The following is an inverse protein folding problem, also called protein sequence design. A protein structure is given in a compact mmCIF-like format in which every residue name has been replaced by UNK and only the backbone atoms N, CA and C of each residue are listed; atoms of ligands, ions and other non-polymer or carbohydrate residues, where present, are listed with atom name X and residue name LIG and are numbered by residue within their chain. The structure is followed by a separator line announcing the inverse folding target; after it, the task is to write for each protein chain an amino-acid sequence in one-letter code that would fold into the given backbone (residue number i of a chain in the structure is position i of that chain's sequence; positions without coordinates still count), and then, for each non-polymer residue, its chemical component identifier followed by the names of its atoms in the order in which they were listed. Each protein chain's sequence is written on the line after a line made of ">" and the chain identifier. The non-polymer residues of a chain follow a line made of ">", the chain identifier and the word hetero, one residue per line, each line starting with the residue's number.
data_IF_335980570932
#
_entry.id   IF_335980570932
#
_cell.length_a   1.000
_cell.length_b   1.000
_cell.length_c   1.000
_cell.angle_alpha   90.00
_cell.angle_beta   90.00
_cell.angle_gamma   90.00
#
_symmetry.space_group_name_H-M   'P 1'
#
loop_
_entity.id
_entity.type
_entity.pdbx_description
1 polymer ?
#
# COMPACT_ATOMS: atom_id res chain seq x y z
N UNK A 1 -10.82 14.91 1.17
CA UNK A 1 -10.26 14.34 2.68
C UNK A 1 -9.38 12.72 2.14
N UNK A 2 -10.08 11.90 1.24
CA UNK A 2 -9.05 10.89 0.82
C UNK A 2 -7.62 10.88 0.59
N UNK A 3 -7.42 11.43 -0.09
CA UNK A 3 -5.81 12.55 -0.79
C UNK A 3 -4.93 12.61 0.98
N UNK A 4 -5.17 13.14 1.70
CA UNK A 4 -4.70 13.14 3.36
C UNK A 4 -4.68 11.89 3.89
N UNK A 5 -5.56 11.16 3.82
CA UNK A 5 -5.24 9.42 4.23
C UNK A 5 -4.16 8.67 3.64
N UNK A 6 -4.17 8.57 2.17
CA UNK A 6 -3.60 8.40 1.03
C UNK A 6 -2.05 8.40 1.62
N UNK A 7 -1.64 10.31 1.73
CA UNK A 7 -0.28 10.64 2.28
C UNK A 7 0.11 9.97 3.24
N UNK A 8 -0.67 9.81 4.40
CA UNK A 8 -0.50 9.41 5.72
C UNK A 8 0.09 8.15 5.64
N UNK A 9 -0.86 7.38 4.63
CA UNK A 9 0.05 6.10 4.89
C UNK A 9 0.89 6.08 3.87
N UNK A 10 1.53 6.33 2.82
CA UNK A 10 2.55 7.27 1.88
C UNK A 10 3.76 6.98 2.04
N UNK A 11 2.99 8.16 3.63
CA UNK A 11 4.90 8.34 4.79
C UNK A 11 5.18 7.24 5.00
N UNK A 12 4.33 6.39 5.81
CA UNK A 12 4.66 5.38 6.64
C UNK A 12 4.89 4.46 5.83
N UNK A 13 4.97 4.05 4.80
CA UNK A 13 5.50 3.01 3.98
C UNK A 13 6.60 3.44 3.21
N UNK A 14 6.89 4.55 3.05
CA UNK A 14 7.87 5.15 2.33
C UNK A 14 9.19 5.09 3.66
N UNK A 15 8.91 5.42 4.89
CA UNK A 15 9.83 5.58 6.22
C UNK A 15 10.13 4.11 6.72
N UNK A 16 8.93 3.38 6.23
CA UNK A 16 9.71 1.83 6.34
C UNK A 16 10.74 1.34 6.00
N UNK A 17 11.93 0.71 6.81
CA UNK A 17 12.75 0.51 6.15
C UNK A 17 12.95 -1.28 5.99
N UNK A 18 12.06 -1.73 6.14
CA UNK A 18 11.70 -3.37 5.52
C UNK A 18 11.77 -4.01 4.08
N UNK A 19 10.54 -2.57 3.50
CA UNK A 19 10.29 -1.88 2.45
C UNK A 19 11.25 -1.97 1.57
N UNK A 20 12.02 -0.42 2.03
CA UNK A 20 13.30 0.09 1.54
C UNK A 20 14.55 -0.84 0.87
N UNK A 21 15.08 -1.55 2.11
CA UNK A 21 15.78 -2.69 1.80
C UNK A 21 15.30 -4.01 1.30
N UNK A 22 14.18 -3.88 1.05
CA UNK A 22 14.00 -5.34 0.49
C UNK A 22 13.70 -4.79 -1.81
N UNK A 23 14.19 -3.58 -1.62
CA UNK A 23 14.04 -2.61 -2.67
C UNK A 23 12.73 -2.28 -3.16
N UNK A 24 11.40 -2.07 -2.74
CA UNK A 24 10.15 -1.75 -2.95
C UNK A 24 10.01 -0.23 -3.19
N UNK A 25 9.34 0.19 -4.49
CA UNK A 25 9.52 1.48 -4.28
C UNK A 25 7.93 1.73 -4.17
N UNK A 26 7.58 3.08 -4.79
CA UNK A 26 5.93 3.49 -3.84
C UNK A 26 5.49 4.83 -5.00
N UNK A 27 4.74 4.84 -5.56
CA UNK A 27 4.08 5.44 -6.55
C UNK A 27 2.60 5.85 -5.92
N UNK A 28 1.85 6.87 -6.77
CA UNK A 28 0.63 6.99 -6.93
C UNK A 28 0.29 6.68 -7.76
N UNK A 29 -1.05 6.40 -8.27
CA UNK A 29 -1.47 6.22 -9.68
C UNK A 29 -3.14 7.35 -9.91
N UNK A 30 -3.70 6.85 -10.86
CA UNK A 30 -4.19 8.22 -11.41
C UNK A 30 -5.26 8.64 -10.56
N UNK A 31 -5.61 7.58 -9.86
CA UNK A 31 -6.97 7.65 -8.81
C UNK A 31 -6.68 8.58 -7.27
N UNK A 32 -5.14 8.09 -7.37
CA UNK A 32 -4.86 8.86 -5.68
C UNK A 32 -4.26 7.63 -4.80
N UNK A 33 -4.61 6.08 -6.00
CA UNK A 33 -3.65 4.80 -4.53
C UNK A 33 -2.13 4.51 -4.61
N UNK A 34 -2.08 4.07 -4.07
CA UNK A 34 -0.46 3.73 -3.77
C UNK A 34 0.09 2.75 -4.12
N UNK A 35 0.38 2.57 -5.29
CA UNK A 35 1.63 1.69 -6.18
C UNK A 35 2.32 1.39 -5.23
N UNK A 36 2.77 -0.20 -4.74
CA UNK A 36 4.09 -0.84 -4.35
C UNK A 36 4.22 -1.47 -5.28
N UNK A 37 5.74 -1.23 -5.96
CA UNK A 37 5.97 -1.92 -6.90
C UNK A 37 7.65 -2.61 -6.51
N UNK A 38 8.15 -3.84 -7.01
CA UNK A 38 9.49 -3.89 -7.35
C UNK A 38 9.85 -4.39 -8.27
N UNK A 39 11.38 -3.49 -9.13
CA UNK A 39 11.51 -3.89 -10.11
C UNK A 39 10.98 -3.71 -11.31
N UNK A 40 9.58 -2.85 -11.52
CA UNK A 40 8.65 -2.78 -12.62
C UNK A 40 7.49 -3.38 -12.64
N UNK A 41 7.56 -4.65 -11.19
CA UNK A 41 6.21 -5.38 -10.88
C UNK A 41 5.39 -4.65 -9.99
N UNK A 42 4.36 -4.39 -10.06
CA UNK A 42 3.39 -4.12 -8.88
C UNK A 42 2.71 -5.25 -8.26
N UNK A 43 2.91 -5.25 -6.80
CA UNK A 43 2.58 -6.31 -6.01
C UNK A 43 1.50 -5.96 -5.19
N UNK A 44 1.18 -4.72 -5.44
CA UNK A 44 -0.34 -4.13 -4.88
C UNK A 44 -0.47 -2.53 -4.63
N UNK A 45 -1.63 -2.70 -4.32
CA UNK A 45 -2.33 -1.13 -4.54
C UNK A 45 -3.08 -1.06 -3.51
N UNK A 46 -2.73 0.06 -2.33
CA UNK A 46 -3.85 0.83 -1.52
C UNK A 46 -4.35 1.56 -1.91
N UNK A 47 -5.59 1.80 -1.63
CA UNK A 47 -6.50 2.97 -1.80
C UNK A 47 -7.30 2.98 -0.37
N UNK A 48 -7.57 4.12 -0.25
CA UNK A 48 -8.60 4.72 1.26
C UNK A 48 -10.14 4.90 0.36
N UNK A 49 -10.68 4.64 0.83
CA UNK A 49 -12.31 4.99 0.53
C UNK A 49 -12.74 5.66 1.47
N UNK A 50 -14.60 6.20 1.61
CA UNK A 50 -14.83 6.85 2.61
C UNK A 50 -14.68 6.33 4.26
N UNK A 51 -14.12 5.51 4.42
CA UNK A 51 -14.06 4.80 6.19
C UNK A 51 -12.94 3.87 6.00
N UNK A 52 -11.63 3.35 4.82
CA UNK A 52 -11.34 1.94 5.17
C UNK A 52 -9.78 2.17 4.23
N UNK A 53 -9.04 1.80 4.58
CA UNK A 53 -7.42 1.75 3.80
C UNK A 53 -8.56 0.22 3.07
N UNK A 54 -7.79 -0.37 1.83
CA UNK A 54 -8.12 -1.38 1.40
C UNK A 54 -7.02 -1.77 0.33
N UNK A 55 -6.39 -3.13 0.66
CA UNK A 55 -5.24 -3.56 -0.23
C UNK A 55 -5.82 -4.40 -1.45
N UNK A 56 -5.43 -4.63 -2.92
CA UNK A 56 -5.92 -5.47 -4.05
C UNK A 56 -4.55 -5.75 -4.55
N UNK A 57 -4.09 -7.01 -4.75
CA UNK A 57 -2.93 -7.51 -5.16
C UNK A 57 -3.23 -7.49 -6.65
N UNK A 58 -2.20 -7.83 -7.37
CA UNK A 58 -2.00 -7.82 -8.51
C UNK A 58 -2.90 -9.14 -9.55
N UNK A 59 -3.74 -8.01 -10.47
CA UNK A 59 -4.42 -9.26 -11.60
C UNK A 59 -6.20 -9.58 -10.39
N UNK A 60 -5.97 -9.08 -9.50
CA UNK A 60 -7.73 -8.53 -8.67
C UNK A 60 -8.57 -7.19 -8.74
N UNK A 61 -9.22 -7.39 -8.85
CA UNK A 61 -10.07 -6.01 -8.96
C UNK A 61 -11.08 -5.59 -7.53
N UNK A 62 -11.10 -7.26 -6.34
CA UNK A 62 -11.73 -7.08 -5.13
C UNK A 62 -10.37 -6.87 -4.37
N UNK A 63 -11.15 -6.31 -3.01
CA UNK A 63 -9.72 -6.17 -2.05
C UNK A 63 -9.57 -6.95 -1.35
N UNK A 64 -8.28 -7.74 -0.91
CA UNK A 64 -8.01 -8.86 0.01
C UNK A 64 -7.74 -8.29 1.07
N UNK A 65 -7.12 -7.42 1.51
CA UNK A 65 -7.56 -6.80 2.88
C UNK A 65 -7.68 -5.61 2.96
N UNK A 66 -8.90 -4.99 4.12
CA UNK A 66 -9.23 -4.21 4.86
C UNK A 66 -9.19 -3.59 6.31
N UNK A 67 -8.54 -2.09 6.19
CA UNK A 67 -8.42 -1.87 7.66
C UNK A 67 -8.84 -0.65 7.85
N UNK A 68 -9.33 0.40 9.36
CA UNK A 68 -9.20 1.71 9.30
C UNK A 68 -7.90 2.52 9.52
N UNK A 69 -6.89 1.62 9.91
CA UNK A 69 -5.65 2.31 10.74
C UNK A 69 -4.69 2.04 9.82
N UNK A 70 -3.77 3.27 9.34
CA UNK A 70 -2.61 3.12 8.62
C UNK A 70 -1.44 2.22 8.89
N UNK A 71 -1.17 2.13 10.42
CA UNK A 71 -0.28 0.94 10.93
C UNK A 71 -0.18 0.11 10.77
N UNK A 72 -1.35 -0.67 11.35
CA UNK A 72 -1.77 -1.66 10.22
C UNK A 72 -2.05 -2.32 8.89
N UNK A 73 -2.07 -1.00 7.90
CA UNK A 73 -1.81 -1.11 6.66
C UNK A 73 -0.33 -1.34 6.77
N UNK A 74 0.42 -0.80 7.04
CA UNK A 74 1.71 -0.92 7.04
C UNK A 74 2.29 -1.90 7.83
N UNK A 75 2.05 -2.89 8.48
CA UNK A 75 2.00 -3.75 9.34
C UNK A 75 1.82 -5.03 8.06
N UNK A 76 0.36 -5.14 7.39
CA UNK A 76 -0.08 -5.92 6.70
C UNK A 76 1.33 -5.66 5.64
N UNK A 77 0.93 -4.82 5.21
CA UNK A 77 2.40 -4.81 3.38
C UNK A 77 3.88 -5.60 4.27
N UNK A 78 3.89 -5.20 4.88
CA UNK A 78 5.52 -5.35 5.41
C UNK A 78 5.39 -7.27 5.14
N UNK A 79 4.14 -7.46 5.94
CA UNK A 79 3.63 -9.07 6.15
C UNK A 79 3.38 -10.10 4.94
N UNK A 80 3.27 -9.25 3.80
CA UNK A 80 2.63 -10.07 2.81
C UNK A 80 4.05 -9.74 1.54
N UNK A 81 4.70 -8.93 1.68
CA UNK A 81 6.00 -8.51 1.08
C UNK A 81 6.78 -9.57 1.57
N UNK A 82 7.00 -9.62 2.79
CA UNK A 82 8.36 -10.35 3.75
C UNK A 82 7.89 -11.85 3.03
N UNK A 83 7.01 -12.35 3.08
CA UNK A 83 6.36 -13.86 2.24
C UNK A 83 7.14 -13.97 0.82
N UNK A 84 7.39 -12.97 0.04
CA UNK A 84 8.03 -13.37 -1.22
C UNK A 84 9.75 -12.84 -1.10
#
# INVERSE_FOLDING_TARGET
>A
MTDVLNRQLFGLLAKNKVLRIKGYSLAYDTDGGIVIDRAGHVHGIWSHDARSYTWVSPGNTEPKFRTRDAKSAVLYTVVVLAQD
#
